data_IF_653162348769
#
_entry.id   IF_653162348769
#
_cell.length_a   1.000
_cell.length_b   1.000
_cell.length_c   1.000
_cell.angle_alpha   90.00
_cell.angle_beta   90.00
_cell.angle_gamma   90.00
#
_symmetry.space_group_name_H-M   'P 1'
#
loop_
_entity.id
_entity.type
_entity.pdbx_description
1 polymer ?
#
# COMPACT_ATOMS: atom_id res chain seq x y z
N UNK A 1 -18.57 13.20 -1.64
CA UNK A 1 -17.82 12.66 -0.58
C UNK A 1 -17.17 12.25 -0.67
N UNK A 2 -15.56 12.22 0.07
CA UNK A 2 -14.75 11.09 -0.13
C UNK A 2 -15.10 9.61 0.41
N UNK A 3 -14.61 9.19 0.04
CA UNK A 3 -14.92 7.41 0.14
C UNK A 3 -14.01 6.79 1.30
N UNK A 4 -14.85 6.83 2.29
CA UNK A 4 -14.04 6.76 3.49
C UNK A 4 -13.45 4.90 3.51
N UNK A 5 -12.26 4.81 3.38
CA UNK A 5 -11.82 3.36 3.47
C UNK A 5 -12.32 2.82 5.07
N UNK A 6 -12.91 1.74 4.55
CA UNK A 6 -13.52 0.74 4.97
C UNK A 6 -12.24 -0.25 6.14
N UNK A 7 -12.13 -0.16 7.63
CA UNK A 7 -11.74 -1.73 8.17
C UNK A 7 -12.04 -2.61 7.15
N UNK A 8 -11.08 -4.00 6.99
CA UNK A 8 -11.47 -4.97 6.60
C UNK A 8 -10.44 -6.37 6.68
N UNK A 9 -10.68 -7.24 6.72
CA UNK A 9 -9.77 -8.67 6.97
C UNK A 9 -9.20 -8.97 5.61
N UNK A 10 -10.29 -8.59 4.55
CA UNK A 10 -9.54 -9.29 3.06
C UNK A 10 -9.77 -8.16 2.08
N UNK A 11 -9.15 -7.04 2.30
CA UNK A 11 -9.24 -5.82 1.64
C UNK A 11 -7.72 -6.40 0.32
N UNK A 12 -8.06 -6.10 -0.82
CA UNK A 12 -7.14 -6.24 -2.04
C UNK A 12 -6.77 -4.98 -2.64
N UNK A 13 -5.18 -4.82 -2.33
CA UNK A 13 -4.62 -3.44 -2.85
C UNK A 13 -3.95 -3.35 -4.53
N UNK A 14 -3.95 -2.43 -5.07
CA UNK A 14 -3.58 -2.50 -6.38
C UNK A 14 -2.39 -1.04 -6.31
N UNK A 15 -1.53 -1.31 -7.00
CA UNK A 15 -0.66 -0.26 -7.76
C UNK A 15 -1.39 0.70 -8.58
N UNK A 16 -1.66 1.74 -9.12
CA UNK A 16 -1.93 2.89 -9.78
C UNK A 16 -1.07 2.87 -11.35
N UNK A 17 0.06 2.14 -11.12
CA UNK A 17 1.22 1.69 -12.43
C UNK A 17 0.61 0.97 -13.38
N UNK A 18 1.15 0.68 -14.65
CA UNK A 18 0.74 0.16 -16.10
C UNK A 18 0.61 -1.24 -15.33
N UNK A 19 -0.90 -2.33 -15.78
CA UNK A 19 -1.44 -3.09 -15.50
C UNK A 19 -1.87 -3.31 -14.24
N UNK A 20 -2.50 -2.48 -13.47
CA UNK A 20 -2.72 -2.22 -12.12
C UNK A 20 -2.31 -3.70 -11.06
N UNK A 21 -1.07 -4.11 -11.13
CA UNK A 21 -0.32 -5.05 -10.52
C UNK A 21 -0.87 -5.10 -8.88
N UNK A 22 -1.16 -5.94 -8.47
CA UNK A 22 -1.65 -6.42 -6.60
C UNK A 22 -0.59 -5.90 -5.89
N UNK A 23 -0.67 -5.45 -5.55
CA UNK A 23 0.45 -5.76 -3.72
C UNK A 23 0.32 -6.71 -3.13
N UNK A 24 1.53 -7.51 -2.76
CA UNK A 24 1.31 -8.54 -2.08
C UNK A 24 2.40 -8.43 -0.94
N UNK A 25 2.40 -9.71 -0.01
CA UNK A 25 3.32 -10.32 0.54
C UNK A 25 3.59 -11.74 0.34
N UNK A 26 4.52 -11.69 -0.17
CA UNK A 26 4.81 -13.59 -0.64
C UNK A 26 5.22 -14.07 0.30
N UNK A 27 4.49 -15.81 0.34
CA UNK A 27 3.83 -16.65 1.33
C UNK A 27 5.27 -17.30 1.88
N UNK A 28 6.14 -16.53 2.17
CA UNK A 28 7.62 -17.67 2.46
C UNK A 28 7.74 -17.28 3.98
N UNK A 29 8.36 -18.10 4.72
CA UNK A 29 8.92 -18.33 5.66
C UNK A 29 10.13 -17.66 6.70
N UNK A 30 10.64 -16.38 5.84
CA UNK A 30 11.52 -15.80 6.54
C UNK A 30 10.65 -14.70 7.65
N UNK A 31 10.92 -14.50 8.81
CA UNK A 31 10.90 -13.40 9.73
C UNK A 31 10.46 -11.88 8.95
N UNK A 32 11.31 -11.45 8.20
CA UNK A 32 11.03 -10.03 7.46
C UNK A 32 10.93 -10.75 5.81
N UNK A 33 9.59 -10.30 5.22
CA UNK A 33 9.80 -10.55 3.68
C UNK A 33 8.98 -9.03 2.86
N UNK A 34 9.77 -8.93 1.65
CA UNK A 34 9.78 -7.60 0.60
C UNK A 34 7.92 -7.66 0.49
N UNK A 35 7.42 -6.37 0.37
CA UNK A 35 6.23 -5.94 -0.03
C UNK A 35 6.47 -5.85 -1.70
N UNK A 36 5.94 -6.63 -2.75
CA UNK A 36 6.12 -6.60 -3.49
C UNK A 36 5.10 -6.34 -4.69
N UNK A 37 5.16 -5.92 -5.64
CA UNK A 37 4.03 -5.89 -6.98
C UNK A 37 3.88 -7.13 -7.87
N UNK A 38 2.82 -7.83 -7.72
CA UNK A 38 2.61 -9.22 -9.08
C UNK A 38 1.82 -8.46 -9.74
N UNK A 39 2.10 -9.04 -11.46
CA UNK A 39 1.30 -9.02 -12.17
C UNK A 39 -0.42 -10.01 -12.42
N UNK A 40 -1.70 -9.25 -12.55
CA UNK A 40 -2.59 -9.76 -12.23
C UNK A 40 -2.44 -10.96 -13.07
N UNK A 41 -1.81 -11.51 -14.26
CA UNK A 41 -1.98 -12.90 -14.66
C UNK A 41 -1.07 -13.84 -13.86
N UNK A 42 -0.03 -13.20 -12.95
CA UNK A 42 0.90 -13.77 -12.41
C UNK A 42 0.75 -14.95 -10.86
N UNK A 43 -1.10 -14.45 -10.54
CA UNK A 43 -1.10 -15.09 -9.65
C UNK A 43 -2.74 -15.22 -9.83
N UNK A 44 -3.22 -16.94 -9.06
CA UNK A 44 -3.86 -17.49 -9.17
C UNK A 44 -4.92 -16.68 -8.55
N UNK A 45 -5.30 -16.46 -7.65
CA UNK A 45 -6.10 -15.31 -6.05
C UNK A 45 -5.37 -14.05 -6.10
N UNK A 46 -5.62 -13.00 -5.84
CA UNK A 46 -5.03 -11.81 -5.13
C UNK A 46 -5.26 -11.62 -3.92
N UNK A 47 -3.47 -11.30 -3.64
CA UNK A 47 -3.36 -11.31 -2.24
C UNK A 47 -4.41 -10.14 -1.56
N UNK A 48 -5.11 -10.57 -0.20
CA UNK A 48 -5.60 -9.69 0.60
C UNK A 48 -4.78 -9.29 1.76
N UNK A 49 -4.90 -8.33 2.47
CA UNK A 49 -4.64 -7.40 3.54
C UNK A 49 -5.58 -7.19 4.36
N UNK A 50 -5.59 -7.49 5.60
CA UNK A 50 -5.97 -6.78 7.12
C UNK A 50 -5.81 -5.43 7.42
N UNK A 51 -6.82 -4.66 7.55
CA UNK A 51 -6.90 -3.30 7.27
C UNK A 51 -7.39 -3.06 8.82
N UNK A 52 -6.57 -2.52 9.95
CA UNK A 52 -7.28 -2.53 11.37
C UNK A 52 -7.29 -0.97 11.18
N UNK A 53 -8.50 -0.47 11.77
CA UNK A 53 -8.59 0.93 12.07
C UNK A 53 -8.21 1.78 13.55
N UNK A 54 -7.24 2.43 13.38
CA UNK A 54 -6.64 2.91 14.60
C UNK A 54 -6.53 4.39 15.14
N UNK A 55 -7.06 4.82 13.96
CA UNK A 55 -7.49 6.59 13.94
C UNK A 55 -8.00 6.97 13.15
N UNK A 56 -8.50 8.27 12.90
CA UNK A 56 -9.52 8.74 11.70
C UNK A 56 -8.80 8.08 10.43
N UNK A 57 -7.97 8.77 10.04
CA UNK A 57 -7.21 7.72 8.94
C UNK A 57 -5.87 7.09 8.63
N UNK A 58 -5.69 6.90 9.76
CA UNK A 58 -4.68 5.50 10.26
C UNK A 58 -5.31 4.53 10.48
N UNK A 59 -3.84 3.66 9.84
CA UNK A 59 -4.65 2.22 9.75
C UNK A 59 -3.07 1.40 9.88
N UNK A 60 -3.23 0.21 10.91
CA UNK A 60 -2.47 -1.08 10.37
C UNK A 60 -3.00 -1.76 9.63
N UNK A 61 -2.14 -1.97 8.48
CA UNK A 61 -1.64 -2.79 7.52
C UNK A 61 -0.91 -4.06 7.35
N UNK A 62 -1.70 -5.43 7.62
CA UNK A 62 -0.99 -6.58 8.03
C UNK A 62 -1.54 -7.72 6.69
N UNK A 63 -0.68 -8.80 6.20
CA UNK A 63 -0.96 -10.09 5.78
C UNK A 63 -0.44 -11.06 6.35
N UNK A 64 -1.20 -12.14 6.57
CA UNK A 64 -0.70 -13.46 6.80
C UNK A 64 0.38 -13.86 7.75
N UNK A 65 -0.40 -12.92 9.24
CA UNK A 65 0.72 -12.47 10.16
C UNK A 65 1.45 -11.82 10.29
N UNK A 66 2.00 -11.34 8.58
CA UNK A 66 3.03 -10.17 8.07
C UNK A 66 2.47 -8.40 8.73
N UNK A 67 3.34 -7.98 9.45
CA UNK A 67 2.95 -6.29 9.44
C UNK A 67 3.61 -5.68 8.81
N UNK A 68 2.77 -4.51 8.13
CA UNK A 68 3.93 -3.76 6.96
C UNK A 68 4.61 -2.87 8.00
N UNK A 69 5.76 -2.78 7.36
CA UNK A 69 6.46 -1.51 8.12
C UNK A 69 7.63 -0.88 7.08
N UNK A 70 8.36 -0.08 7.56
CA UNK A 70 9.83 0.90 7.02
C UNK A 70 10.90 -0.21 7.32
N UNK A 71 11.23 -0.27 6.45
CA UNK A 71 12.88 -0.97 6.92
C UNK A 71 13.95 -0.26 5.69
N UNK A 72 14.99 -0.05 6.41
CA UNK A 72 15.88 1.07 5.40
C UNK A 72 15.21 1.53 3.74
N UNK A 73 13.76 2.53 3.85
CA UNK A 73 13.06 2.84 2.91
C UNK A 73 12.63 1.98 2.07
N UNK A 74 12.62 0.80 2.27
CA UNK A 74 11.74 -0.03 2.03
C UNK A 74 10.61 -1.14 2.58
N UNK A 75 9.37 -1.32 1.76
CA UNK A 75 8.31 -1.70 2.31
C UNK A 75 8.65 -3.11 2.63
N UNK A 76 8.32 -3.92 4.05
CA UNK A 76 8.77 -5.21 3.82
C UNK A 76 7.34 -5.56 5.30
N UNK A 77 7.08 -6.91 4.69
CA UNK A 77 6.33 -7.37 6.17
C UNK A 77 6.79 -8.25 7.15
N UNK A 78 7.22 -7.94 8.21
CA UNK A 78 7.93 -9.17 9.23
C UNK A 78 6.90 -9.24 10.44
N UNK A 79 6.74 -10.46 10.92
CA UNK A 79 6.21 -11.09 12.37
C UNK A 79 6.89 -10.17 13.36
N UNK A 80 7.70 -9.76 13.52
CA UNK A 80 8.34 -9.27 14.42
C UNK A 80 7.96 -7.98 14.62
N UNK A 81 8.12 -7.51 15.65
CA UNK A 81 7.97 -5.84 16.27
C UNK A 81 6.87 -5.28 16.15
N UNK A 82 6.20 -3.98 16.55
CA UNK A 82 5.26 -3.49 16.06
C UNK A 82 4.73 -2.80 14.75
N UNK A 83 3.61 -3.24 14.57
CA UNK A 83 2.99 -2.53 13.11
C UNK A 83 3.13 -0.64 12.94
N UNK A 84 3.68 -0.34 11.34
CA UNK A 84 3.95 0.82 11.33
C UNK A 84 2.17 1.14 11.23
N UNK A 85 2.09 2.05 11.77
CA UNK A 85 0.63 3.21 11.73
C UNK A 85 1.19 4.33 10.38
N UNK A 86 0.09 3.48 9.57
CA UNK A 86 0.22 4.45 8.04
C UNK A 86 -1.03 5.45 7.62
N UNK A 87 -0.89 6.54 7.70
CA UNK A 87 -2.00 7.72 7.29
C UNK A 87 -2.39 7.32 5.90
N UNK A 88 -3.71 6.98 5.33
CA UNK A 88 -4.79 6.86 4.12
C UNK A 88 -5.55 8.15 3.71
N UNK A 89 -4.55 8.60 2.61
CA UNK A 89 -5.58 9.84 2.50
C UNK A 89 -5.86 9.45 1.23
N UNK A 90 -7.73 9.75 0.45
CA UNK A 90 -8.16 9.74 -0.74
C UNK A 90 -7.57 10.80 -1.19
N UNK A 91 -6.98 10.59 -3.02
CA UNK A 91 -6.77 11.42 -3.82
C UNK A 91 -7.95 11.57 -4.84
N UNK A 92 -8.87 12.44 -4.59
CA UNK A 92 -9.98 12.15 -5.25
C UNK A 92 -9.61 12.51 -6.76
N UNK A 93 -9.09 13.29 -7.22
CA UNK A 93 -9.26 13.34 -8.87
C UNK A 93 -8.47 12.06 -9.72
N UNK A 94 -7.93 11.22 -8.55
CA UNK A 94 -7.60 9.96 -9.17
C UNK A 94 -7.97 8.67 -9.11
N UNK A 95 -9.20 8.93 -8.28
CA UNK A 95 -9.92 7.92 -7.47
C UNK A 95 -9.07 6.98 -7.17
N UNK A 96 -8.11 7.09 -6.07
CA UNK A 96 -6.88 6.30 -5.42
C UNK A 96 -6.97 6.86 -4.32
N UNK A 97 -5.58 6.28 -3.54
CA UNK A 97 -5.09 6.55 -2.17
C UNK A 97 -3.75 6.67 -2.24
N UNK A 98 -3.18 7.79 -1.37
CA UNK A 98 -1.69 7.48 -1.23
C UNK A 98 -1.66 6.98 0.28
N UNK A 99 -0.62 6.13 0.94
CA UNK A 99 -0.82 5.22 1.83
C UNK A 99 0.94 6.06 2.57
N UNK A 100 0.71 7.02 3.52
CA UNK A 100 2.14 7.88 4.14
C UNK A 100 2.38 7.38 5.58
N UNK A 101 3.50 7.70 6.19
CA UNK A 101 3.70 7.51 7.29
C UNK A 101 2.89 8.21 8.10
N UNK A 102 2.21 7.81 9.23
CA UNK A 102 1.45 8.53 10.30
C UNK A 102 1.89 10.60 10.90
N UNK A 103 3.29 10.07 11.03
CA UNK A 103 4.31 10.84 11.72
C UNK A 103 4.96 11.90 10.66
N UNK A 104 5.36 11.13 9.37
CA UNK A 104 5.84 11.74 8.24
C UNK A 104 4.68 11.78 7.24
N UNK A 105 4.02 12.71 6.94
CA UNK A 105 2.93 12.19 6.00
C UNK A 105 3.49 12.79 4.51
N UNK A 106 4.67 13.18 4.68
CA UNK A 106 5.71 13.39 3.14
C UNK A 106 6.00 12.02 2.40
N UNK A 107 6.58 11.17 3.37
CA UNK A 107 6.90 9.84 3.35
C UNK A 107 6.09 8.60 2.91
N UNK A 108 5.88 8.16 2.24
CA UNK A 108 4.90 6.92 1.93
C UNK A 108 5.76 5.88 0.97
N UNK A 109 4.23 4.91 0.67
CA UNK A 109 4.92 3.93 -0.26
C UNK A 109 4.79 4.50 -2.20
N UNK A 110 5.69 3.97 -2.35
CA UNK A 110 6.07 4.38 -3.81
C UNK A 110 6.32 2.85 -4.49
N UNK A 111 5.23 2.61 -5.62
CA UNK A 111 5.25 1.66 -6.71
C UNK A 111 6.95 1.95 -7.49
N UNK A 112 7.38 0.62 -7.39
CA UNK A 112 8.48 0.59 -8.44
C UNK A 112 7.56 0.99 -9.70
N UNK A 113 8.82 1.71 -10.81
CA UNK A 113 8.31 2.17 -12.11
C UNK A 113 8.63 1.13 -13.17
N UNK A 114 9.79 0.28 -12.98
CA UNK A 114 10.47 -0.43 -13.77
C UNK A 114 10.43 -1.87 -13.23
N UNK A 115 10.69 -3.40 -14.11
CA UNK A 115 10.52 -4.31 -13.84
C UNK A 115 11.72 -5.14 -13.19
N UNK A 116 12.67 -4.39 -11.98
CA UNK A 116 13.73 -4.82 -11.23
C UNK A 116 12.99 -5.04 -10.14
N UNK A 117 13.23 -6.50 -9.42
CA UNK A 117 12.61 -6.89 -8.21
C UNK A 117 11.04 -6.42 -7.56
N UNK A 118 10.13 -5.55 -8.34
CA UNK A 118 8.73 -5.22 -7.52
C UNK A 118 8.44 -5.13 -6.33
N UNK A 119 9.86 -4.82 -5.33
CA UNK A 119 9.16 -4.62 -3.99
C UNK A 119 9.25 -2.95 -4.07
N UNK A 120 8.20 -2.49 -2.72
CA UNK A 120 7.46 -1.20 -2.82
C UNK A 120 8.51 -0.62 -1.66
N UNK A 121 8.54 0.65 -2.38
CA UNK A 121 9.82 1.59 -1.89
C UNK A 121 9.21 2.41 -0.74
N UNK A 122 9.86 2.95 0.65
CA UNK A 122 9.30 3.94 1.09
C UNK A 122 10.21 5.10 0.82
N UNK A 123 9.78 6.24 0.78
CA UNK A 123 10.44 7.40 0.65
C UNK A 123 8.85 9.00 0.22
N UNK A 124 9.97 9.95 -0.47
CA UNK A 124 9.49 11.17 0.17
C UNK A 124 8.83 11.04 -1.10
N UNK A 125 6.88 11.40 -1.24
CA UNK A 125 6.02 11.35 -2.07
C UNK A 125 6.64 12.91 -2.84
N UNK A 126 6.02 12.82 -4.36
CA UNK A 126 6.09 14.02 -5.08
C UNK A 126 4.79 14.25 -5.85
N UNK A 127 4.85 15.91 -5.14
CA UNK A 127 3.29 16.51 -5.53
C UNK A 127 3.62 17.65 -6.85
N UNK A 128 3.10 17.28 -7.95
CA UNK A 128 2.88 18.32 -9.09
C UNK A 128 2.19 19.87 -8.60
N UNK A 129 2.45 20.86 -9.34
CA UNK A 129 2.18 22.26 -9.00
C UNK A 129 0.66 22.10 -10.10
N UNK A 130 0.00 21.65 -9.38
CA UNK A 130 -1.12 21.69 -10.25
C UNK A 130 -2.60 22.28 -9.05
N UNK A 131 -3.76 23.05 -9.48
CA UNK A 131 -4.87 22.81 -8.50
C UNK A 131 -6.14 21.94 -9.07
N UNK A 132 -6.27 20.68 -9.09
CA UNK A 132 -5.61 20.22 -7.58
C UNK A 132 -4.29 19.22 -8.25
N UNK A 133 -3.56 19.47 -6.92
CA UNK A 133 -2.25 18.69 -6.93
C UNK A 133 -2.39 17.37 -7.79
N UNK A 134 -1.12 17.34 -8.21
CA UNK A 134 -1.09 15.68 -9.44
C UNK A 134 -0.07 14.86 -8.33
N UNK A 135 0.01 13.57 -8.41
CA UNK A 135 0.16 12.55 -7.78
C UNK A 135 0.69 11.85 -9.07
N UNK A 136 1.90 11.35 -9.12
CA UNK A 136 2.39 10.11 -10.15
C UNK A 136 1.74 8.67 -10.03
N UNK A 137 1.77 7.98 -10.95
CA UNK A 137 1.03 6.51 -10.59
C UNK A 137 1.51 6.13 -9.89
N UNK A 138 2.69 5.64 -9.58
CA UNK A 138 3.71 5.31 -8.56
C UNK A 138 3.18 5.10 -6.64
N UNK A 139 2.78 6.32 -7.03
CA UNK A 139 2.09 6.91 -5.46
C UNK A 139 1.06 6.63 -4.80
N UNK A 140 0.21 5.94 -6.19
CA UNK A 140 -1.05 6.07 -5.99
C UNK A 140 -1.92 4.78 -6.12
N UNK A 141 -2.38 4.32 -4.88
CA UNK A 141 -2.83 2.88 -4.86
C UNK A 141 -4.45 2.59 -4.67
N UNK A 142 -5.44 1.37 -4.98
CA UNK A 142 -6.75 1.37 -5.06
C UNK A 142 -7.17 0.21 -4.03
N UNK A 143 -8.18 0.44 -2.93
CA UNK A 143 -8.67 -1.00 -2.41
C UNK A 143 -9.79 -1.23 -3.25
N UNK A 144 -10.03 -2.94 -3.03
CA UNK A 144 -11.27 -3.29 -3.63
C UNK A 144 -11.73 -4.63 -2.40
N UNK A 145 -12.81 -4.43 -1.85
CA UNK A 145 -13.33 -5.16 -0.87
C UNK A 145 -14.17 -6.42 -1.40
N UNK A 146 -13.96 -7.63 -0.93
CA UNK A 146 -14.87 -8.75 -1.44
C UNK A 146 -16.22 -8.44 -1.35
N UNK A 147 -16.95 -8.68 -1.78
CA UNK A 147 -18.80 -8.83 -1.51
C UNK A 147 -19.05 -9.39 -0.45
N UNK A 148 -19.99 -8.50 0.23
CA UNK A 148 -20.31 -9.24 1.94
C UNK A 148 -21.34 -10.63 1.47
#
# INVERSE_FOLDING_TARGET
MPNPLKPSKNAVIYSMVDGEPYVGIPPTKPVTVPVRLYARDSVTEAPTFELEKVGERTYLISANGYKTQDQDGLLVGSIEGEAQRWYIEYAEHHDAYLITKENERGVGWIAPADNNEGQIRIGNLIMGPSFPPFYPSIQLFRFRYPPE
#
